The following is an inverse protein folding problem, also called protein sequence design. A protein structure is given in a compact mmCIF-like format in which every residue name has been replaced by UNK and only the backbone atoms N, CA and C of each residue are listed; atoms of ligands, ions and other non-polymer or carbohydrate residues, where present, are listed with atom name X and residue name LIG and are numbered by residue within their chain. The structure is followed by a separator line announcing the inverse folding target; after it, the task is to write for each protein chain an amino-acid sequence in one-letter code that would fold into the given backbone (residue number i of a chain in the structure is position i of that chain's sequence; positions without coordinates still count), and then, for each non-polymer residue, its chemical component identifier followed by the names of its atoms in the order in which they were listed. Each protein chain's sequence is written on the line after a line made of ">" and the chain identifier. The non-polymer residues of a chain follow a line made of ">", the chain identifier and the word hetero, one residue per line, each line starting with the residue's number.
data_IF_299172170886
#
_entry.id   IF_299172170886
#
_cell.length_a   1.000
_cell.length_b   1.000
_cell.length_c   1.000
_cell.angle_alpha   90.00
_cell.angle_beta   90.00
_cell.angle_gamma   90.00
#
_symmetry.space_group_name_H-M   'P 1'
#
loop_
_entity.id
_entity.type
_entity.pdbx_description
1 polymer ?
#
# COMPACT_ATOMS: atom_id res chain seq x y z
N UNK A 1 -27.64 8.48 -82.95
CA UNK A 1 -27.78 7.14 -83.82
C UNK A 1 -27.06 5.85 -82.94
N UNK A 2 -27.13 4.64 -83.01
CA UNK A 2 -26.16 3.49 -82.48
C UNK A 2 -26.16 3.24 -81.24
N UNK A 3 -26.75 2.21 -80.89
CA UNK A 3 -27.38 1.19 -79.85
C UNK A 3 -26.37 -0.13 -79.61
N UNK A 4 -26.64 -0.75 -78.61
CA UNK A 4 -26.02 -2.25 -77.84
C UNK A 4 -24.73 -1.79 -76.71
N UNK A 5 -24.99 -2.35 -75.78
CA UNK A 5 -25.43 -3.30 -74.89
C UNK A 5 -23.99 -4.15 -74.88
N UNK A 6 -23.62 -4.64 -73.63
CA UNK A 6 -22.67 -5.67 -73.18
C UNK A 6 -23.08 -5.90 -71.13
N UNK A 7 -23.80 -6.71 -70.51
CA UNK A 7 -23.73 -7.06 -69.89
C UNK A 7 -22.40 -7.50 -69.00
N UNK A 8 -22.06 -7.57 -68.05
CA UNK A 8 -20.81 -7.76 -67.48
C UNK A 8 -21.05 -7.65 -65.66
N UNK A 9 -22.08 -9.14 -65.28
CA UNK A 9 -20.99 -9.65 -63.60
C UNK A 9 -19.90 -9.46 -62.93
N UNK A 10 -20.45 -8.14 -61.98
CA UNK A 10 -18.66 -8.81 -61.11
C UNK A 10 -19.48 -8.63 -59.72
N UNK A 11 -18.76 -9.70 -59.27
CA UNK A 11 -18.93 -10.45 -57.39
C UNK A 11 -19.18 -9.87 -56.43
N UNK A 12 -20.23 -9.75 -55.48
CA UNK A 12 -20.17 -8.96 -54.13
C UNK A 12 -19.11 -9.73 -53.34
N UNK A 13 -18.11 -9.47 -53.16
CA UNK A 13 -16.98 -9.92 -52.33
C UNK A 13 -17.48 -9.22 -50.72
N UNK A 14 -18.13 -10.98 -50.38
CA UNK A 14 -17.99 -10.81 -48.58
C UNK A 14 -16.44 -10.72 -48.00
N UNK A 15 -16.47 -10.01 -47.19
CA UNK A 15 -15.39 -9.18 -46.59
C UNK A 15 -16.16 -10.14 -45.74
N UNK A 16 -15.41 -11.18 -45.03
CA UNK A 16 -15.11 -12.38 -43.47
C UNK A 16 -13.97 -11.12 -43.03
N UNK A 17 -14.40 -10.51 -42.35
CA UNK A 17 -12.95 -10.17 -40.82
C UNK A 17 -13.13 -11.17 -40.34
N UNK A 18 -11.90 -11.73 -40.72
CA UNK A 18 -11.15 -12.87 -39.36
C UNK A 18 -10.58 -12.02 -38.87
N UNK A 19 -11.16 -12.12 -37.35
CA UNK A 19 -10.61 -11.30 -36.12
C UNK A 19 -9.38 -12.50 -35.53
N UNK A 20 -8.45 -12.22 -35.93
CA UNK A 20 -7.18 -12.89 -35.73
C UNK A 20 -7.06 -12.15 -34.43
N UNK A 21 -6.96 -12.65 -33.03
CA UNK A 21 -7.39 -12.42 -32.18
C UNK A 21 -5.13 -12.38 -31.62
N UNK A 22 -4.77 -11.66 -31.70
CA UNK A 22 -3.50 -11.41 -31.47
C UNK A 22 -2.86 -11.89 -30.24
N UNK A 23 -1.73 -12.91 -30.00
CA UNK A 23 -1.49 -13.54 -28.91
C UNK A 23 -0.69 -12.13 -27.74
N UNK A 24 -0.43 -11.34 -28.18
CA UNK A 24 -0.17 -10.10 -27.59
C UNK A 24 -1.57 -9.35 -26.25
N UNK A 25 -2.67 -9.91 -26.86
CA UNK A 25 -3.80 -9.33 -26.38
C UNK A 25 -4.20 -10.48 -25.20
N UNK A 26 -3.98 -11.60 -25.72
CA UNK A 26 -3.99 -12.92 -24.99
C UNK A 26 -3.36 -12.99 -24.10
N UNK A 27 -1.96 -12.64 -24.20
CA UNK A 27 -0.82 -12.65 -23.15
C UNK A 27 -1.27 -11.65 -21.53
N UNK A 28 -2.05 -10.55 -22.57
CA UNK A 28 -2.38 -9.53 -21.75
C UNK A 28 -2.92 -9.77 -20.71
N UNK A 29 -3.84 -10.24 -21.45
CA UNK A 29 -5.52 -11.00 -20.46
C UNK A 29 -4.61 -11.80 -19.59
N UNK A 30 -4.01 -12.93 -19.60
CA UNK A 30 -3.85 -13.51 -19.24
C UNK A 30 -2.74 -13.46 -18.05
N UNK A 31 -1.85 -12.32 -18.39
CA UNK A 31 -1.09 -11.50 -16.86
C UNK A 31 -1.74 -10.98 -16.15
N UNK A 32 -3.34 -9.87 -16.83
CA UNK A 32 -3.81 -9.26 -16.18
C UNK A 32 -4.95 -10.28 -14.80
N UNK A 33 -4.77 -11.62 -15.51
CA UNK A 33 -5.74 -12.49 -14.52
C UNK A 33 -5.13 -13.23 -13.57
N UNK A 34 -3.60 -13.32 -13.89
CA UNK A 34 -2.57 -14.04 -12.85
C UNK A 34 -2.15 -12.54 -12.11
N UNK A 35 -1.96 -11.77 -12.27
CA UNK A 35 -1.83 -10.25 -11.51
C UNK A 35 -2.04 -10.88 -9.73
N UNK A 36 -1.13 -10.52 -8.61
CA UNK A 36 -1.39 -10.77 -7.84
C UNK A 36 -2.77 -9.70 -6.72
N UNK A 37 -3.58 -10.13 -5.96
CA UNK A 37 -4.26 -8.91 -5.89
C UNK A 37 -3.19 -7.91 -5.08
N UNK A 38 -3.58 -6.82 -5.58
CA UNK A 38 -3.21 -5.75 -4.98
C UNK A 38 -3.86 -5.26 -4.08
N UNK A 39 -3.37 -5.15 -3.02
CA UNK A 39 -3.78 -4.04 -1.61
C UNK A 39 -4.09 -2.54 -2.00
N UNK A 40 -5.32 -2.26 -1.42
CA UNK A 40 -5.69 -0.66 -0.87
C UNK A 40 -4.97 -0.23 -0.02
N UNK A 41 -5.13 -1.54 1.17
CA UNK A 41 -4.87 -0.91 2.93
C UNK A 41 -4.38 -1.98 3.07
N UNK A 42 -3.38 -1.60 4.07
CA UNK A 42 -3.26 -3.16 4.82
C UNK A 42 -4.05 -3.67 5.53
N UNK A 43 -4.50 -4.76 6.12
CA UNK A 43 -5.48 -5.22 6.97
C UNK A 43 -5.05 -5.38 8.17
N UNK A 44 -6.26 -5.21 9.43
CA UNK A 44 -6.23 -5.01 10.52
C UNK A 44 -4.92 -6.28 11.36
N UNK A 45 -4.46 -4.98 11.81
CA UNK A 45 -2.99 -5.64 12.85
C UNK A 45 -3.65 -6.11 14.04
N UNK A 46 -2.99 -7.28 14.64
CA UNK A 46 -3.37 -7.51 16.11
C UNK A 46 -1.77 -6.81 16.67
N UNK A 47 -2.26 -6.25 17.82
CA UNK A 47 -1.22 -5.55 18.61
C UNK A 47 -1.32 -6.62 20.28
N UNK A 48 -0.61 -7.70 20.33
CA UNK A 48 -0.53 -8.05 21.73
C UNK A 48 -0.50 -7.37 22.55
N UNK A 49 -0.97 -7.52 23.73
CA UNK A 49 -1.38 -6.85 25.08
C UNK A 49 0.34 -6.37 25.69
N UNK A 50 0.34 -5.28 26.44
CA UNK A 50 1.52 -5.00 26.79
C UNK A 50 2.29 -3.72 25.74
N UNK A 51 1.86 -3.99 24.35
CA UNK A 51 2.64 -3.49 23.25
C UNK A 51 2.41 -2.53 22.84
N UNK A 52 3.52 -1.87 22.06
CA UNK A 52 2.71 -0.46 21.02
C UNK A 52 3.54 -0.18 19.96
N UNK A 53 2.21 0.15 19.18
CA UNK A 53 2.80 0.28 17.58
C UNK A 53 2.87 1.60 17.13
N UNK A 54 3.16 2.03 15.79
CA UNK A 54 3.05 2.87 14.98
C UNK A 54 1.94 2.76 13.92
N UNK A 55 0.62 3.01 13.70
CA UNK A 55 -0.24 3.22 13.18
C UNK A 55 -0.24 4.55 12.08
N UNK A 56 0.00 4.49 10.61
CA UNK A 56 -0.24 5.23 9.74
C UNK A 56 -0.75 5.26 8.63
N UNK A 57 -1.50 6.19 7.98
CA UNK A 57 -2.90 6.53 7.10
C UNK A 57 -2.29 6.92 6.10
N UNK A 58 -2.68 7.04 4.75
CA UNK A 58 -2.57 8.22 3.67
C UNK A 58 -3.71 8.92 4.15
N UNK A 59 -3.14 10.26 3.74
CA UNK A 59 -3.82 11.56 3.73
C UNK A 59 -5.22 11.95 2.70
N UNK A 60 -5.36 11.14 1.76
CA UNK A 60 -6.19 10.98 1.48
C UNK A 60 -7.76 10.68 1.52
N UNK A 61 -8.49 11.02 0.60
CA UNK A 61 -10.49 10.74 1.33
C UNK A 61 -10.32 8.98 1.83
N UNK A 62 -9.71 8.46 1.19
CA UNK A 62 -10.08 7.01 1.77
C UNK A 62 -9.44 6.28 3.02
N UNK A 63 -8.59 7.36 3.46
CA UNK A 63 -7.28 7.30 4.63
C UNK A 63 -6.84 6.14 4.42
N UNK A 64 -6.19 5.07 3.61
CA UNK A 64 -5.66 3.86 3.31
C UNK A 64 -4.83 3.46 4.85
N UNK A 65 -4.70 2.27 5.13
CA UNK A 65 -3.35 1.81 6.35
C UNK A 65 -2.39 1.43 5.96
N UNK A 66 -1.43 2.10 5.81
CA UNK A 66 0.09 2.50 4.77
C UNK A 66 0.81 1.48 5.50
N UNK A 67 1.49 2.01 6.38
CA UNK A 67 2.30 1.85 7.86
C UNK A 67 2.07 0.98 9.38
N UNK A 68 2.23 -0.01 9.88
CA UNK A 68 2.47 -0.83 10.67
C UNK A 68 3.21 -1.15 11.62
N UNK A 69 4.15 -0.57 12.68
CA UNK A 69 5.44 -1.21 13.00
C UNK A 69 4.58 -1.43 14.47
N UNK A 70 5.35 -2.69 14.94
CA UNK A 70 5.14 -3.25 16.59
C UNK A 70 6.52 -3.05 16.73
N UNK A 71 6.74 -2.17 18.36
CA UNK A 71 8.03 -1.91 18.78
C UNK A 71 8.59 -2.72 19.43
N UNK A 72 8.28 -3.59 20.13
CA UNK A 72 8.58 -4.77 20.46
C UNK A 72 8.75 -6.13 19.59
N UNK A 73 7.86 -6.76 18.90
CA UNK A 73 7.88 -8.00 17.85
C UNK A 73 9.15 -7.40 16.46
N UNK A 74 9.46 -6.31 16.91
CA UNK A 74 10.66 -6.05 15.53
C UNK A 74 10.21 -6.09 13.99
N UNK A 75 8.79 -5.76 13.98
CA UNK A 75 8.31 -6.11 12.79
C UNK A 75 7.62 -5.20 12.00
N UNK A 76 8.04 -4.96 11.14
CA UNK A 76 6.93 -3.75 10.49
C UNK A 76 6.18 -4.15 9.00
N UNK A 77 5.32 -3.74 8.64
CA UNK A 77 4.46 -3.84 7.56
C UNK A 77 4.04 -2.77 6.70
N UNK A 78 4.64 -2.44 5.03
CA UNK A 78 4.78 -1.21 4.81
C UNK A 78 3.74 -1.21 3.52
N UNK A 79 2.85 -0.74 2.94
CA UNK A 79 2.27 -1.13 1.98
C UNK A 79 2.39 -0.23 0.65
N UNK A 80 3.35 -0.33 -0.37
CA UNK A 80 3.66 0.37 -1.82
C UNK A 80 3.35 -0.43 -3.09
N UNK A 81 2.66 0.47 -3.54
CA UNK A 81 1.93 -0.01 -5.20
C UNK A 81 1.29 -1.24 -4.99
N UNK A 82 0.54 -1.62 -3.94
CA UNK A 82 -0.50 -2.68 -3.75
C UNK A 82 0.15 -3.81 -3.25
N UNK A 83 1.71 -3.70 -3.23
CA UNK A 83 2.37 -5.09 -2.33
C UNK A 83 2.91 -4.46 -0.94
N UNK A 84 2.82 -5.20 -0.16
CA UNK A 84 2.59 -5.65 1.67
C UNK A 84 4.07 -6.26 1.44
N UNK A 85 4.97 -5.02 1.96
CA UNK A 85 6.29 -5.42 2.36
C UNK A 85 6.29 -5.64 3.86
N UNK A 86 6.68 -7.04 4.53
CA UNK A 86 6.98 -7.62 5.43
C UNK A 86 8.51 -7.49 5.89
N UNK A 87 8.91 -6.67 6.91
CA UNK A 87 10.63 -6.15 7.31
C UNK A 87 10.59 -6.64 8.87
N UNK A 88 11.51 -7.23 8.67
CA UNK A 88 12.27 -7.29 10.00
C UNK A 88 12.79 -6.00 10.75
N UNK A 89 12.72 -5.94 11.69
CA UNK A 89 13.52 -4.25 12.24
C UNK A 89 14.06 -4.68 13.73
N UNK A 90 15.00 -3.82 14.28
CA UNK A 90 15.52 -3.36 15.75
C UNK A 90 14.61 -3.37 16.07
N UNK A 91 14.07 -3.88 17.59
CA UNK A 91 12.77 -3.29 18.45
C UNK A 91 13.76 -1.63 18.99
N UNK A 92 12.67 -1.12 18.89
CA UNK A 92 12.97 0.64 19.06
C UNK A 92 11.64 0.81 20.71
N UNK A 93 11.81 0.09 21.70
CA UNK A 93 10.55 0.31 22.49
C UNK A 93 10.84 1.96 22.88
N UNK A 94 10.26 2.97 23.26
CA UNK A 94 10.09 4.32 23.54
C UNK A 94 9.08 4.88 23.46
N UNK A 95 9.11 5.94 24.45
CA UNK A 95 7.86 6.57 24.26
C UNK A 95 8.11 7.69 23.26
N UNK A 96 6.92 7.77 22.41
CA UNK A 96 7.62 9.42 21.58
C UNK A 96 6.96 10.39 22.53
N UNK A 97 7.78 11.29 22.43
CA UNK A 97 7.77 12.88 22.90
C UNK A 97 7.28 13.60 22.67
N UNK A 98 6.07 14.04 23.08
CA UNK A 98 5.64 15.26 22.27
C UNK A 98 6.51 16.62 21.62
N UNK A 99 6.38 16.98 20.61
CA UNK A 99 7.23 17.92 20.05
C UNK A 99 8.56 17.57 19.57
N UNK A 100 8.94 16.06 19.32
CA UNK A 100 10.25 15.58 19.18
C UNK A 100 10.09 14.94 17.81
N UNK A 101 11.24 14.92 16.53
CA UNK A 101 11.17 14.24 15.67
C UNK A 101 11.29 12.91 15.53
N UNK A 102 10.68 12.55 14.66
CA UNK A 102 11.65 10.91 14.74
C UNK A 102 11.97 10.78 13.37
N UNK A 103 12.81 9.72 13.23
CA UNK A 103 13.17 8.66 11.79
C UNK A 103 13.08 7.59 11.88
N UNK A 104 12.77 6.58 10.96
CA UNK A 104 13.09 5.20 11.19
C UNK A 104 13.39 4.67 9.68
N UNK A 105 14.01 3.73 9.14
CA UNK A 105 14.83 3.29 8.31
C UNK A 105 14.55 1.74 7.83
N UNK A 106 13.52 1.51 7.08
CA UNK A 106 13.63 0.16 6.58
C UNK A 106 13.94 -0.48 5.19
N UNK A 107 14.51 -1.83 5.60
CA UNK A 107 15.41 -2.06 4.72
C UNK A 107 14.31 -3.22 3.88
N UNK A 108 14.19 -3.43 2.98
CA UNK A 108 13.67 -4.63 2.03
C UNK A 108 14.75 -5.05 1.27
N UNK A 109 15.20 -5.91 1.39
CA UNK A 109 16.62 -6.93 1.16
C UNK A 109 15.69 -7.66 -0.45
N UNK A 110 14.48 -8.10 -0.59
CA UNK A 110 14.06 -9.18 -1.06
C UNK A 110 13.52 -8.12 -2.69
N UNK A 111 13.10 -6.75 -2.40
CA UNK A 111 12.52 -5.79 -3.66
C UNK A 111 13.94 -4.60 -3.39
N UNK A 112 14.75 -4.95 -3.28
CA UNK A 112 15.90 -3.91 -3.36
C UNK A 112 15.00 -2.45 -3.46
N UNK A 113 14.36 -2.23 -1.91
CA UNK A 113 13.92 -0.81 -1.55
C UNK A 113 14.20 -0.42 -0.25
N UNK A 114 14.14 1.11 -0.09
CA UNK A 114 14.61 1.52 1.19
C UNK A 114 13.54 2.75 1.58
N UNK A 115 13.09 2.05 2.76
CA UNK A 115 11.93 3.19 3.31
C UNK A 115 12.33 4.01 3.82
N UNK A 116 12.43 5.29 3.77
CA UNK A 116 12.37 6.17 4.89
C UNK A 116 11.29 6.73 5.56
N UNK A 117 10.77 6.88 6.55
CA UNK A 117 10.16 7.49 7.80
C UNK A 117 10.46 8.56 8.40
N UNK A 118 9.76 9.70 7.98
CA UNK A 118 10.36 10.94 8.72
C UNK A 118 8.56 11.41 9.83
N UNK A 119 8.74 12.36 10.63
CA UNK A 119 7.73 12.83 11.04
C UNK A 119 7.89 13.69 12.80
N UNK A 120 7.03 14.33 13.19
CA UNK A 120 6.87 14.87 14.07
C UNK A 120 5.48 14.27 15.31
N UNK A 121 5.91 14.08 16.57
CA UNK A 121 5.32 13.93 17.44
C UNK A 121 4.17 15.08 17.96
N UNK A 122 3.38 15.24 17.48
CA UNK A 122 1.84 15.80 18.03
C UNK A 122 1.45 15.42 19.61
N UNK A 123 0.36 16.66 19.94
CA UNK A 123 -0.27 16.43 21.07
C UNK A 123 -0.95 14.73 21.44
N UNK A 124 -1.06 14.42 22.76
CA UNK A 124 -1.67 13.15 22.95
C UNK A 124 -3.05 13.43 22.49
N UNK A 125 -3.91 12.08 21.98
CA UNK A 125 -4.65 12.07 22.14
C UNK A 125 -5.42 10.69 23.03
N UNK A 126 -6.85 10.46 22.84
CA UNK A 126 -6.91 9.21 23.27
C UNK A 126 -6.89 7.74 23.48
N UNK A 127 -6.08 7.73 22.30
CA UNK A 127 -5.15 6.49 21.87
C UNK A 127 -3.48 6.66 21.57
N UNK A 128 -2.97 7.54 22.33
CA UNK A 128 -2.10 7.74 22.13
C UNK A 128 -1.49 8.89 21.68
N UNK A 129 -0.36 9.57 21.41
CA UNK A 129 0.03 10.73 20.59
C UNK A 129 -0.07 10.58 18.98
N UNK A 130 -0.26 11.53 18.43
CA UNK A 130 -0.71 11.67 16.92
C UNK A 130 1.43 11.64 16.26
N UNK A 131 1.05 10.93 15.55
CA UNK A 131 2.26 11.85 14.67
C UNK A 131 1.85 12.08 13.12
N UNK A 132 2.03 13.42 13.32
CA UNK A 132 2.07 14.70 12.23
C UNK A 132 3.17 14.74 11.23
N UNK A 133 2.87 15.61 10.03
CA UNK A 133 3.87 16.32 9.02
C UNK A 133 5.02 14.33 8.42
N UNK A 134 3.92 13.48 8.34
CA UNK A 134 4.60 11.72 8.26
C UNK A 134 4.79 11.86 6.57
N UNK A 135 6.21 11.81 6.29
CA UNK A 135 6.62 11.52 5.22
C UNK A 135 7.30 10.25 4.77
N UNK A 136 6.73 9.35 4.15
CA UNK A 136 6.94 7.71 3.72
C UNK A 136 7.97 7.82 2.38
N UNK A 137 9.16 8.16 2.57
CA UNK A 137 10.14 7.81 1.11
C UNK A 137 10.11 6.35 0.94
N UNK A 138 10.05 6.46 -0.13
CA UNK A 138 10.82 5.45 -0.94
C UNK A 138 11.27 5.02 -2.07
N UNK A 139 12.96 4.76 -1.61
CA UNK A 139 14.13 4.67 -2.84
C UNK A 139 14.08 3.52 -3.21
N UNK A 140 13.94 3.31 -4.24
CA UNK A 140 14.85 1.89 -5.46
C UNK A 140 16.05 1.93 -5.99
N UNK A 141 16.41 0.93 -6.43
CA UNK A 141 17.68 0.96 -6.60
C UNK A 141 18.30 1.54 -7.56
N UNK A 142 17.78 2.13 -8.67
CA UNK A 142 17.86 2.66 -9.56
C UNK A 142 18.08 4.42 -9.64
N UNK A 143 17.70 4.52 -7.87
CA UNK A 143 17.58 6.14 -7.96
C UNK A 143 16.11 6.35 -7.76
N UNK A 144 15.23 6.09 -7.71
CA UNK A 144 14.13 6.74 -8.22
C UNK A 144 13.23 6.91 -6.75
N UNK A 145 12.41 7.66 -6.61
CA UNK A 145 12.07 7.76 -5.41
C UNK A 145 10.50 8.45 -5.85
N UNK A 146 9.81 8.09 -4.32
CA UNK A 146 8.21 8.39 -4.13
C UNK A 146 8.03 8.63 -3.00
N UNK A 147 7.49 9.53 -2.54
CA UNK A 147 7.27 10.51 -1.29
C UNK A 147 5.44 10.44 -1.00
N UNK A 148 5.31 10.03 -0.31
CA UNK A 148 3.44 10.07 0.62
C UNK A 148 3.73 10.53 2.11
N UNK A 149 2.91 10.94 1.46
CA UNK A 149 2.03 12.10 2.68
C UNK A 149 1.28 11.00 3.56
N UNK A 150 1.83 10.88 5.51
CA UNK A 150 1.12 10.25 5.94
C UNK A 150 0.93 10.74 7.35
N UNK A 151 -0.47 10.24 8.06
CA UNK A 151 -0.15 10.79 9.34
C UNK A 151 -1.10 9.77 10.32
N UNK A 152 -0.80 9.97 11.40
CA UNK A 152 -1.19 8.53 12.55
C UNK A 152 -1.35 8.84 14.18
N UNK A 153 -1.08 7.67 14.84
CA UNK A 153 -0.93 7.58 15.75
C UNK A 153 0.12 7.10 16.66
N UNK A 154 0.80 6.60 17.77
CA UNK A 154 1.47 5.68 18.25
C UNK A 154 0.89 5.15 19.66
N UNK A 155 0.75 4.00 19.52
CA UNK A 155 -0.19 3.43 20.74
C UNK A 155 -0.11 2.34 21.18
N UNK A 156 -0.69 2.05 22.72
CA UNK A 156 -0.17 0.81 23.11
C UNK A 156 -1.74 0.35 23.29
N UNK A 157 -1.50 -0.99 23.24
CA UNK A 157 -2.80 -1.58 24.00
C UNK A 157 -2.56 -2.36 25.07
N UNK A 158 -3.25 -1.89 26.15
CA UNK A 158 -3.09 -1.86 27.80
C UNK A 158 -3.18 -3.61 28.14
N UNK A 159 -2.38 -4.11 29.15
CA UNK A 159 -2.08 -5.58 29.57
C UNK A 159 -2.86 -5.59 30.55
N UNK A 160 -3.63 -4.10 31.21
CA UNK A 160 -4.68 -4.91 32.08
C UNK A 160 -5.69 -5.70 32.01
N UNK A 161 -5.47 -6.39 32.26
CA UNK A 161 -6.68 -7.62 32.71
C UNK A 161 -8.21 -6.79 32.73
N UNK A 162 -9.09 -7.59 31.33
CA UNK A 162 -10.41 -7.22 31.40
C UNK A 162 -11.33 -7.80 32.36
N UNK A 163 -11.12 -7.73 33.55
CA UNK A 163 -11.48 -8.32 34.79
C UNK A 163 -12.03 -6.65 35.73
N UNK A 164 -12.82 -6.00 34.82
CA UNK A 164 -13.98 -4.49 35.85
C UNK A 164 -14.51 -5.66 36.69
N UNK A 165 -14.60 -5.58 37.71
CA UNK A 165 -15.65 -6.56 38.50
C UNK A 165 -17.25 -5.46 38.43
N UNK A 166 -18.20 -6.29 37.69
CA UNK A 166 -19.20 -4.83 37.70
C UNK A 166 -19.92 -4.54 38.71
N UNK A 167 -19.81 -3.38 38.62
CA UNK A 167 -20.63 -2.29 40.01
C UNK A 167 -21.43 -2.14 40.01
N UNK A 168 -22.03 -3.36 41.47
CA UNK A 168 -23.53 -3.68 42.25
C UNK A 168 -24.52 -4.16 41.37
#
# INVERSE_FOLDING_TARGET
>A
MMRWFLAGLCAVGVTACSATSSPERAQLIDQARNAPDRADSLPPQNLPDGQCGIFLFGMGDRHPFVVFENDRAGRALILHQGVIHELGVTPQPGAFVQGERFRRVYLDQASNLVFTLTGEVGEETGSGPRLENVLLRTRAIDGSETVRPLGGVYSCRDGSNRTAPGRL
#
